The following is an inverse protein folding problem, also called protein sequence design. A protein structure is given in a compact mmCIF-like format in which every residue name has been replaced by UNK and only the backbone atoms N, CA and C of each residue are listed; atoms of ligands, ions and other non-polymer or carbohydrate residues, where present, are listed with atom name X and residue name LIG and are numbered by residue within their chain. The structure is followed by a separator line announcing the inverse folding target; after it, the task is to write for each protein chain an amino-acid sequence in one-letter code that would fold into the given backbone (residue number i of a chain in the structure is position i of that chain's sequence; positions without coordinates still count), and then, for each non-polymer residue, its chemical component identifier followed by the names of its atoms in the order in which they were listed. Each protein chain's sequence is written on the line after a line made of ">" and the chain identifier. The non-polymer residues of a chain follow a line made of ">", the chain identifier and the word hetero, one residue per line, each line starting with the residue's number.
data_IF_259910413086
#
_entry.id   IF_259910413086
#
_cell.length_a   1.000
_cell.length_b   1.000
_cell.length_c   1.000
_cell.angle_alpha   90.00
_cell.angle_beta   90.00
_cell.angle_gamma   90.00
#
_symmetry.space_group_name_H-M   'P 1'
#
loop_
_entity.id
_entity.type
_entity.pdbx_description
1 polymer ?
#
# COMPACT_ATOMS: atom_id res chain seq x y z
N UNK A 1 -23.63 -18.11 -7.18
CA UNK A 1 -24.28 -16.66 -7.09
C UNK A 1 -24.16 -16.09 -8.33
N UNK A 2 -25.55 -15.43 -9.27
CA UNK A 2 -24.90 -14.72 -10.05
C UNK A 2 -25.80 -13.20 -9.63
N UNK A 3 -24.28 -12.33 -10.12
CA UNK A 3 -25.09 -10.80 -10.34
C UNK A 3 -25.38 -10.05 -11.41
N UNK A 4 -26.00 -9.70 -11.73
CA UNK A 4 -26.14 -8.31 -13.13
C UNK A 4 -26.01 -6.95 -12.24
N UNK A 5 -24.94 -6.73 -13.63
CA UNK A 5 -25.39 -5.14 -12.98
C UNK A 5 -25.35 -4.33 -14.01
N UNK A 6 -26.08 -2.97 -14.08
CA UNK A 6 -26.61 -2.27 -15.21
C UNK A 6 -25.62 -1.27 -14.87
N UNK A 7 -24.70 -0.95 -16.15
CA UNK A 7 -23.73 0.26 -16.16
C UNK A 7 -24.19 1.32 -17.02
N UNK A 8 -23.92 2.55 -16.53
CA UNK A 8 -23.95 3.66 -17.63
C UNK A 8 -22.92 3.36 -18.87
N UNK A 9 -23.47 3.76 -19.99
CA UNK A 9 -22.87 3.48 -21.16
C UNK A 9 -21.09 4.13 -20.86
N UNK A 10 -21.47 5.04 -20.61
CA UNK A 10 -19.54 5.87 -20.18
C UNK A 10 -19.12 5.44 -19.24
N UNK A 11 -19.50 4.61 -18.23
CA UNK A 11 -18.91 3.52 -17.23
C UNK A 11 -18.49 2.40 -17.80
N UNK A 12 -19.02 1.54 -18.58
CA UNK A 12 -19.27 0.11 -19.48
C UNK A 12 -18.18 0.52 -20.56
N UNK A 13 -17.69 1.69 -21.18
CA UNK A 13 -17.03 1.97 -21.96
C UNK A 13 -15.29 2.03 -21.66
N UNK A 14 -15.52 2.77 -20.33
CA UNK A 14 -13.95 3.03 -19.46
C UNK A 14 -13.89 1.73 -19.05
N UNK A 15 -14.51 0.49 -18.24
CA UNK A 15 -14.56 -0.85 -18.02
C UNK A 15 -13.92 -1.10 -19.30
N UNK A 16 -14.24 -1.89 -20.03
CA UNK A 16 -13.76 -2.21 -21.62
C UNK A 16 -12.67 -1.78 -21.53
N UNK A 17 -12.32 -0.40 -21.82
CA UNK A 17 -10.73 0.21 -22.14
C UNK A 17 -9.90 -0.36 -21.12
N UNK A 18 -10.05 -0.42 -20.02
CA UNK A 18 -9.21 -1.09 -18.46
C UNK A 18 -8.45 -2.51 -18.57
N UNK A 19 -9.76 -2.78 -19.28
CA UNK A 19 -9.43 -4.60 -19.00
C UNK A 19 -8.79 -4.51 -20.27
N UNK A 20 -9.12 -4.24 -21.55
CA UNK A 20 -8.09 -4.57 -22.40
C UNK A 20 -6.99 -3.91 -22.31
N UNK A 21 -6.50 -2.81 -22.08
CA UNK A 21 -5.37 -2.27 -21.45
C UNK A 21 -4.24 -3.46 -20.52
N UNK A 22 -5.30 -4.03 -19.84
CA UNK A 22 -4.34 -4.88 -18.99
C UNK A 22 -4.39 -6.33 -19.57
N UNK A 23 -5.22 -6.60 -20.42
CA UNK A 23 -5.13 -7.88 -21.28
C UNK A 23 -5.83 -9.02 -20.13
N UNK A 24 -6.71 -8.47 -19.07
CA UNK A 24 -7.58 -9.31 -18.41
C UNK A 24 -8.97 -9.32 -19.11
N UNK A 25 -10.02 -10.52 -18.64
CA UNK A 25 -11.27 -10.10 -18.71
C UNK A 25 -12.07 -9.60 -17.95
N UNK A 26 -13.56 -8.75 -18.58
CA UNK A 26 -14.05 -8.02 -17.67
C UNK A 26 -14.75 -8.53 -16.50
N UNK A 27 -15.15 -9.99 -16.26
CA UNK A 27 -15.54 -10.73 -15.15
C UNK A 27 -14.36 -10.68 -13.70
N UNK A 28 -12.79 -10.77 -14.80
CA UNK A 28 -11.62 -11.29 -14.02
C UNK A 28 -11.65 -9.99 -13.21
N UNK A 29 -11.67 -8.78 -14.07
CA UNK A 29 -11.63 -7.65 -13.36
C UNK A 29 -12.66 -6.53 -12.18
N UNK A 30 -13.77 -7.70 -12.55
CA UNK A 30 -14.74 -7.35 -11.35
C UNK A 30 -14.52 -7.96 -10.57
N UNK A 31 -14.20 -9.40 -10.43
CA UNK A 31 -13.95 -10.11 -9.39
C UNK A 31 -12.88 -9.53 -8.70
N UNK A 32 -11.61 -9.10 -9.14
CA UNK A 32 -10.60 -9.06 -8.39
C UNK A 32 -11.29 -7.31 -7.44
N UNK A 33 -11.68 -6.35 -7.69
CA UNK A 33 -12.17 -5.42 -7.32
C UNK A 33 -13.23 -5.75 -6.42
N UNK A 34 -14.18 -6.71 -6.54
CA UNK A 34 -15.02 -7.22 -5.59
C UNK A 34 -14.12 -7.55 -4.50
N UNK A 35 -13.04 -8.56 -5.04
CA UNK A 35 -12.27 -9.03 -3.98
C UNK A 35 -11.71 -8.11 -3.00
N UNK A 36 -11.19 -7.07 -3.84
CA UNK A 36 -10.12 -6.18 -2.81
C UNK A 36 -10.65 -5.40 -2.16
N UNK A 37 -12.36 -4.67 -2.74
CA UNK A 37 -13.10 -4.09 -1.50
C UNK A 37 -13.51 -4.57 -0.07
N UNK A 38 -13.52 -5.94 -0.74
CA UNK A 38 -14.22 -6.74 0.31
C UNK A 38 -12.95 -7.01 1.61
N UNK A 39 -11.84 -7.25 0.73
CA UNK A 39 -10.99 -7.18 2.13
C UNK A 39 -10.24 -5.89 2.43
N UNK A 40 -10.18 -4.79 1.49
CA UNK A 40 -10.10 -3.60 2.45
C UNK A 40 -10.65 -3.40 3.22
N UNK A 41 -12.17 -3.38 3.12
CA UNK A 41 -12.62 -3.37 3.97
C UNK A 41 -12.82 -3.66 5.62
N UNK A 42 -11.93 -4.80 5.49
CA UNK A 42 -11.86 -5.72 7.08
C UNK A 42 -10.36 -4.44 7.92
N UNK A 43 -9.61 -3.84 7.74
CA UNK A 43 -8.48 -3.44 8.31
C UNK A 43 -8.55 -1.76 7.60
N UNK A 44 -9.01 -0.37 8.09
CA UNK A 44 -8.53 0.71 8.24
C UNK A 44 -6.90 0.02 8.25
N UNK A 45 -6.65 1.15 7.07
CA UNK A 45 -4.65 1.04 7.95
C UNK A 45 -4.55 1.62 8.97
N UNK A 46 -3.69 1.49 9.84
CA UNK A 46 -3.05 1.40 11.41
C UNK A 46 -2.78 3.08 11.72
N UNK A 47 -2.70 3.96 10.43
CA UNK A 47 -2.60 5.15 10.55
C UNK A 47 -4.01 6.11 10.38
N UNK A 48 -5.22 5.61 10.07
CA UNK A 48 -6.36 6.20 10.48
C UNK A 48 -6.96 5.58 11.53
N UNK A 49 -6.66 4.22 11.85
CA UNK A 49 -7.33 4.07 13.60
C UNK A 49 -6.61 3.56 14.79
N UNK A 50 -5.39 3.61 14.36
CA UNK A 50 -4.38 3.56 15.62
C UNK A 50 -4.75 4.15 16.53
N UNK A 51 -4.63 4.32 18.03
CA UNK A 51 -4.33 5.38 18.74
C UNK A 51 -2.51 5.49 19.17
N UNK A 52 -2.17 6.20 19.98
CA UNK A 52 -0.94 6.30 20.17
C UNK A 52 -0.25 5.20 21.12
N UNK A 53 -1.05 4.61 21.68
CA UNK A 53 -0.76 3.12 22.40
C UNK A 53 -0.58 2.37 21.39
N UNK A 54 -1.13 1.91 20.63
CA UNK A 54 -1.59 1.12 19.44
C UNK A 54 -0.34 1.13 18.65
N UNK A 55 0.29 2.61 18.36
CA UNK A 55 1.32 2.79 17.96
C UNK A 55 2.47 2.39 18.50
N UNK A 56 2.67 2.62 19.20
CA UNK A 56 4.26 2.62 20.53
C UNK A 56 4.05 1.12 20.86
N UNK A 57 3.26 0.35 20.42
CA UNK A 57 2.67 -1.61 20.82
C UNK A 57 3.40 -1.76 19.20
N UNK A 58 2.74 -1.77 18.12
CA UNK A 58 3.04 -2.13 16.57
C UNK A 58 4.58 -1.75 16.79
N UNK A 59 5.33 -0.47 17.05
CA UNK A 59 6.59 -0.39 17.03
C UNK A 59 7.76 -0.89 17.43
N UNK A 60 7.21 -1.28 19.07
CA UNK A 60 8.14 -2.12 19.38
C UNK A 60 8.10 -3.76 19.13
N UNK A 61 6.92 -4.16 18.69
CA UNK A 61 6.71 -5.65 18.06
C UNK A 61 7.60 -5.44 16.90
N UNK A 62 7.17 -4.39 16.11
CA UNK A 62 7.89 -4.24 14.94
C UNK A 62 9.85 -4.47 15.04
N UNK A 63 9.86 -3.84 15.78
CA UNK A 63 11.37 -3.74 16.61
C UNK A 63 12.05 -5.24 16.76
N UNK A 64 11.28 -6.24 17.57
CA UNK A 64 11.30 -7.72 17.88
C UNK A 64 11.30 -8.42 16.67
N UNK A 65 10.80 -8.15 15.69
CA UNK A 65 10.29 -9.03 14.80
C UNK A 65 11.78 -9.70 14.30
N UNK A 66 11.53 -10.96 14.00
CA UNK A 66 13.08 -11.91 13.70
C UNK A 66 13.00 -11.49 11.85
N UNK A 67 12.46 -10.86 11.18
CA UNK A 67 12.55 -9.58 10.04
C UNK A 67 13.52 -8.93 10.20
N UNK A 68 13.02 -8.13 11.27
CA UNK A 68 14.37 -6.86 11.43
C UNK A 68 15.67 -7.60 12.35
N UNK A 69 15.47 -8.73 12.87
CA UNK A 69 16.92 -9.18 13.44
C UNK A 69 17.64 -10.06 12.29
N UNK A 70 16.98 -10.10 11.16
CA UNK A 70 18.19 -10.13 9.80
C UNK A 70 18.80 -9.76 9.57
N UNK A 71 18.40 -8.42 9.16
CA UNK A 71 18.91 -7.28 8.02
C UNK A 71 20.25 -6.67 8.94
N UNK A 72 21.44 -6.62 8.03
CA UNK A 72 22.21 -6.20 8.28
C UNK A 72 22.42 -5.02 9.19
N UNK A 73 23.35 -4.89 10.19
CA UNK A 73 23.52 -3.50 10.93
C UNK A 73 24.32 -2.27 9.56
N UNK A 74 23.24 -0.80 9.79
CA UNK A 74 23.84 0.20 9.22
C UNK A 74 24.84 0.54 9.96
N UNK A 75 26.29 0.99 8.69
CA UNK A 75 27.02 1.52 9.32
C UNK A 75 26.90 3.45 9.83
N UNK A 76 27.37 3.35 10.91
CA UNK A 76 27.28 4.71 11.87
C UNK A 76 27.64 6.27 10.72
N UNK A 77 28.51 5.72 9.75
CA UNK A 77 28.17 6.63 8.23
C UNK A 77 27.04 7.37 7.81
N UNK A 78 26.16 5.40 7.19
CA UNK A 78 25.09 5.41 6.96
C UNK A 78 23.94 6.12 7.68
N UNK A 79 23.75 5.79 8.81
CA UNK A 79 23.18 6.37 9.73
C UNK A 79 22.94 8.30 10.12
N UNK A 80 24.06 8.64 9.72
CA UNK A 80 24.71 10.01 9.65
C UNK A 80 23.64 11.10 9.31
N UNK A 81 23.85 11.98 10.11
CA UNK A 81 22.48 13.23 9.31
C UNK A 81 23.11 13.91 7.89
N UNK A 82 24.57 14.18 8.21
CA UNK A 82 25.18 14.15 6.69
C UNK A 82 25.30 13.56 5.46
N UNK A 83 25.09 12.30 5.69
CA UNK A 83 24.96 10.80 4.86
C UNK A 83 23.44 11.17 4.34
N UNK A 84 22.40 11.32 5.10
CA UNK A 84 20.78 11.48 5.14
C UNK A 84 20.46 12.88 4.54
N UNK A 85 21.44 13.52 4.43
CA UNK A 85 20.54 14.93 4.40
C UNK A 85 21.22 15.60 3.34
N UNK A 86 22.44 14.86 2.86
CA UNK A 86 23.40 15.42 2.08
C UNK A 86 22.83 16.26 0.69
N UNK A 87 21.78 15.40 -0.24
CA UNK A 87 21.45 15.92 -1.52
C UNK A 87 20.13 17.30 -0.92
N UNK A 88 19.90 17.51 0.32
CA UNK A 88 18.94 18.55 0.75
C UNK A 88 19.20 19.30 1.00
N UNK A 89 20.79 19.59 1.31
CA UNK A 89 21.98 20.65 2.18
C UNK A 89 22.35 21.42 0.84
N UNK A 90 22.69 20.24 -0.06
CA UNK A 90 23.79 21.02 -1.39
C UNK A 90 22.67 21.67 -2.36
N UNK A 91 21.17 20.94 -2.55
CA UNK A 91 20.19 21.70 -3.11
C UNK A 91 20.15 22.85 -2.76
N UNK A 92 20.49 23.23 -1.35
CA UNK A 92 20.09 24.89 -1.00
C UNK A 92 21.25 26.22 -1.21
N UNK A 93 22.41 25.51 -2.12
CA UNK A 93 23.08 26.45 -1.92
C UNK A 93 24.00 26.74 -3.67
#
# INVERSE_FOLDING_TARGET
>A
MKITLDLEPEIEARLIAQVIAQGISVEAYLQSLIRDNLTLNQEKPLAQTATEEDWETTLQELGKSPSLARVPFLSDQAISRESIYREREDSQL
#
